data_IF_482489067918
#
_entry.id   IF_482489067918
#
_cell.length_a   1.000
_cell.length_b   1.000
_cell.length_c   1.000
_cell.angle_alpha   90.00
_cell.angle_beta   90.00
_cell.angle_gamma   90.00
#
_symmetry.space_group_name_H-M   'P 1'
#
loop_
_entity.id
_entity.type
_entity.pdbx_description
1 polymer ?
#
# COMPACT_ATOMS: atom_id res chain seq x y z
N UNK A 1 4.13 16.63 2.88
CA UNK A 1 5.00 16.28 1.69
C UNK A 1 6.39 15.51 2.07
N UNK A 2 6.62 15.39 3.45
CA UNK A 2 8.02 14.44 3.56
C UNK A 2 7.87 12.77 3.62
N UNK A 3 6.63 12.16 3.63
CA UNK A 3 6.42 11.06 3.92
C UNK A 3 5.64 10.43 2.31
N UNK A 4 5.51 11.49 1.44
CA UNK A 4 5.19 11.12 -0.05
C UNK A 4 6.84 11.32 -1.07
N UNK A 5 7.48 11.88 -0.28
CA UNK A 5 9.00 12.23 -0.73
C UNK A 5 9.80 10.74 -0.54
N UNK A 6 9.31 10.17 0.74
CA UNK A 6 9.66 8.86 0.95
C UNK A 6 9.53 7.67 -0.06
N UNK A 7 8.19 8.09 -0.04
CA UNK A 7 7.88 6.90 -0.82
C UNK A 7 8.25 6.78 -2.24
N UNK A 8 8.84 7.91 -3.04
CA UNK A 8 9.50 8.11 -4.29
C UNK A 8 10.74 7.76 -4.38
N UNK A 9 11.27 7.72 -2.89
CA UNK A 9 12.92 7.35 -2.99
C UNK A 9 12.96 5.87 -3.05
N UNK A 10 11.62 5.01 -2.61
CA UNK A 10 11.72 4.06 -1.82
C UNK A 10 11.20 2.55 -3.67
N UNK A 11 10.15 3.80 -4.32
CA UNK A 11 9.93 3.40 -5.73
C UNK A 11 11.38 3.54 -6.31
N UNK A 12 12.12 4.56 -6.75
CA UNK A 12 12.93 4.40 -7.08
C UNK A 12 14.37 3.67 -7.02
N UNK A 13 14.41 3.11 -5.92
CA UNK A 13 15.19 2.12 -5.34
C UNK A 13 15.17 0.46 -5.68
N UNK A 14 14.01 0.66 -5.22
CA UNK A 14 13.28 -1.13 -5.75
C UNK A 14 12.91 -1.34 -6.68
N UNK A 15 11.94 -0.65 -7.60
CA UNK A 15 11.24 -1.06 -8.60
C UNK A 15 11.96 -0.90 -9.75
N UNK A 16 12.01 -1.32 -11.23
CA UNK A 16 12.33 -0.93 -12.44
C UNK A 16 11.04 -0.83 -13.47
N UNK A 17 11.64 0.10 -14.17
CA UNK A 17 10.46 0.92 -14.66
C UNK A 17 9.83 0.03 -16.15
N UNK A 18 10.76 -0.66 -16.43
CA UNK A 18 10.19 -1.71 -17.38
C UNK A 18 9.33 -2.65 -16.89
N UNK A 19 9.31 -2.73 -16.15
CA UNK A 19 7.99 -3.74 -15.28
C UNK A 19 7.27 -3.78 -15.02
N UNK A 20 6.33 -4.90 -15.08
CA UNK A 20 4.61 -4.10 -15.18
C UNK A 20 4.47 -4.41 -13.17
N UNK A 21 3.41 -3.32 -13.24
CA UNK A 21 3.78 -3.00 -11.48
C UNK A 21 1.98 -2.60 -11.81
N UNK A 22 1.51 -3.39 -10.50
CA UNK A 22 0.10 -2.88 -10.08
C UNK A 22 0.15 -1.94 -8.28
N UNK A 23 -0.49 -0.92 -8.70
CA UNK A 23 -0.57 -0.09 -7.31
C UNK A 23 -2.18 -0.37 -6.50
N UNK A 24 -2.39 -0.79 -5.60
CA UNK A 24 -3.26 -1.00 -4.99
C UNK A 24 -3.09 0.20 -4.00
N UNK A 25 -4.45 0.67 -4.35
CA UNK A 25 -5.20 1.81 -3.63
C UNK A 25 -4.90 3.80 -3.64
N UNK A 26 -4.44 3.19 -5.16
CA UNK A 26 -3.95 4.51 -5.62
C UNK A 26 -4.89 5.91 -5.23
N UNK A 27 -4.27 6.64 -5.18
CA UNK A 27 -4.92 8.10 -5.82
C UNK A 27 -4.57 9.03 -6.60
N UNK A 28 -4.98 9.97 -6.99
CA UNK A 28 -4.10 10.79 -8.00
C UNK A 28 -3.01 11.38 -8.38
N UNK A 29 -2.59 11.72 -6.80
CA UNK A 29 -1.07 11.64 -6.57
C UNK A 29 -0.46 10.99 -6.71
N UNK A 30 -0.79 9.15 -6.29
CA UNK A 30 0.24 7.77 -7.22
C UNK A 30 0.42 7.90 -8.90
N UNK A 31 -0.96 8.65 -9.49
CA UNK A 31 -1.26 8.65 -11.05
C UNK A 31 -0.12 9.94 -11.34
N UNK A 32 0.34 11.10 -10.60
CA UNK A 32 1.22 11.90 -10.72
C UNK A 32 2.68 11.00 -10.70
N UNK A 33 2.64 10.53 -9.45
CA UNK A 33 3.94 10.55 -9.10
C UNK A 33 4.64 9.50 -9.64
N UNK A 34 3.66 7.90 -11.17
CA UNK A 34 3.79 7.25 -11.25
C UNK A 34 4.39 7.69 -12.88
N UNK A 35 3.38 8.58 -13.06
CA UNK A 35 3.91 9.63 -14.25
C UNK A 35 5.38 10.53 -14.55
N UNK A 36 5.60 11.31 -13.84
CA UNK A 36 6.81 11.78 -13.50
C UNK A 36 7.82 11.32 -13.47
N UNK A 37 7.84 9.57 -12.57
CA UNK A 37 9.00 8.78 -12.56
C UNK A 37 9.22 8.00 -13.71
N UNK A 38 8.18 7.99 -14.88
CA UNK A 38 8.15 7.04 -16.11
C UNK A 38 7.73 5.61 -16.00
N UNK A 39 6.96 5.35 -14.99
CA UNK A 39 6.94 3.66 -14.71
C UNK A 39 5.53 3.74 -16.19
N UNK A 40 5.84 3.25 -17.42
CA UNK A 40 4.71 3.31 -18.46
C UNK A 40 3.90 1.96 -18.35
N UNK A 41 4.06 0.99 -17.49
CA UNK A 41 3.50 -0.44 -17.58
C UNK A 41 3.16 -0.21 -15.88
N UNK A 42 2.86 0.64 -15.28
CA UNK A 42 2.04 1.15 -13.90
C UNK A 42 0.54 0.82 -14.32
N UNK A 43 0.10 0.20 -13.62
CA UNK A 43 -1.87 -0.15 -13.26
C UNK A 43 -2.02 0.20 -12.23
N UNK A 44 -2.99 1.68 -12.07
CA UNK A 44 -3.30 1.93 -11.13
C UNK A 44 -4.43 1.37 -10.26
N UNK A 45 -4.92 1.37 -9.09
CA UNK A 45 -6.36 -0.01 -8.86
C UNK A 45 -6.35 1.03 -7.27
N UNK A 46 -8.26 1.28 -7.71
CA UNK A 46 -8.70 1.94 -6.19
C UNK A 46 -10.09 1.23 -5.85
N UNK A 47 -10.36 0.88 -5.17
CA UNK A 47 -12.24 0.40 -4.93
C UNK A 47 -12.83 1.28 -5.73
N UNK A 48 -13.01 2.68 -5.63
CA UNK A 48 -13.19 4.01 -5.85
C UNK A 48 -12.46 4.76 -7.09
N UNK A 49 -12.86 4.26 -8.52
CA UNK A 49 -12.24 4.93 -9.67
C UNK A 49 -12.66 6.19 -9.58
N UNK A 50 -13.06 7.09 -8.83
CA UNK A 50 -13.18 8.85 -8.24
C UNK A 50 -12.19 8.95 -7.97
N UNK A 51 -11.21 8.14 -6.71
CA UNK A 51 -10.45 8.40 -6.24
C UNK A 51 -8.99 9.14 -7.37
N UNK A 52 -8.94 8.21 -8.63
CA UNK A 52 -8.21 8.34 -9.78
C UNK A 52 -8.36 9.72 -10.51
N UNK A 53 -9.34 10.05 -10.16
CA UNK A 53 -10.36 11.69 -10.72
C UNK A 53 -8.78 12.41 -11.14
N UNK A 54 -8.80 12.94 -12.21
CA UNK A 54 -7.60 13.71 -12.87
C UNK A 54 -6.48 13.21 -13.11
N UNK A 55 -6.58 11.79 -12.93
CA UNK A 55 -5.42 10.76 -13.26
C UNK A 55 -4.87 10.40 -14.80
N UNK A 56 -6.55 11.33 -15.75
CA UNK A 56 -6.27 10.96 -17.33
C UNK A 56 -5.66 11.61 -18.06
N UNK A 57 -5.05 12.82 -17.54
CA UNK A 57 -4.28 13.62 -18.10
C UNK A 57 -2.60 12.90 -18.25
N UNK A 58 -2.51 12.11 -17.33
CA UNK A 58 -1.02 10.86 -17.24
C UNK A 58 -1.32 9.47 -17.92
N UNK A 59 -2.17 9.89 -19.09
CA UNK A 59 -2.66 8.58 -19.65
C UNK A 59 -2.26 6.91 -18.76
N UNK A 60 -2.35 6.85 -17.47
CA UNK A 60 -2.08 5.97 -16.70
C UNK A 60 -3.43 4.91 -16.82
N UNK A 61 -3.07 3.31 -17.10
CA UNK A 61 -4.34 2.59 -17.03
C UNK A 61 -4.61 2.52 -15.88
N UNK A 62 -5.92 2.62 -15.07
CA UNK A 62 -6.72 2.63 -14.25
C UNK A 62 -7.70 1.17 -14.13
N UNK A 63 -7.45 0.36 -13.15
CA UNK A 63 -8.81 -0.77 -12.51
C UNK A 63 -9.03 -0.86 -11.57
N UNK A 64 -10.63 -1.07 -11.45
CA UNK A 64 -11.28 -1.23 -10.29
C UNK A 64 -10.91 -2.70 -9.27
N UNK A 65 -10.24 -2.41 -8.05
CA UNK A 65 -10.14 -3.52 -7.39
C UNK A 65 -10.37 -3.14 -6.10
N UNK A 66 -11.68 -4.47 -5.49
CA UNK A 66 -11.82 -4.36 -4.31
C UNK A 66 -10.64 -5.44 -3.88
N UNK A 67 -10.25 -4.45 -2.47
CA UNK A 67 -8.60 -6.05 -1.96
C UNK A 67 -9.63 -7.17 -1.59
N UNK A 68 -10.62 -7.14 -1.08
CA UNK A 68 -11.48 -8.17 -0.46
C UNK A 68 -11.45 -9.43 -1.88
N UNK A 69 -11.35 -8.85 -3.16
CA UNK A 69 -11.27 -9.65 -4.35
C UNK A 69 -10.16 -10.17 -4.97
N UNK A 70 -9.11 -9.62 -4.62
CA UNK A 70 -7.45 -9.69 -5.09
C UNK A 70 -7.08 -11.23 -5.32
N UNK A 71 -7.85 -12.28 -4.28
CA UNK A 71 -7.87 -13.69 -4.70
C UNK A 71 -8.21 -14.09 -6.19
N UNK A 72 -9.68 -13.53 -7.05
CA UNK A 72 -9.27 -13.48 -8.26
C UNK A 72 -8.40 -13.13 -9.23
N UNK A 73 -7.41 -12.23 -8.97
CA UNK A 73 -6.26 -12.15 -9.37
C UNK A 73 -5.01 -13.56 -9.70
N UNK A 74 -4.59 -13.78 -11.06
CA UNK A 74 -3.47 -15.31 -11.07
C UNK A 74 -2.20 -14.68 -9.94
N UNK A 75 -1.86 -16.47 -9.78
CA UNK A 75 -0.29 -15.66 -9.11
C UNK A 75 0.51 -15.30 -10.00
N UNK A 76 1.41 -14.70 -9.74
CA UNK A 76 2.80 -14.23 -10.64
C UNK A 76 2.08 -13.34 -11.48
N UNK A 77 0.59 -12.62 -11.65
CA UNK A 77 0.28 -12.42 -12.75
C UNK A 77 1.25 -10.28 -13.26
N UNK A 78 1.92 -10.01 -11.94
CA UNK A 78 2.72 -8.77 -11.44
C UNK A 78 4.48 -8.88 -11.80
N UNK A 79 4.75 -7.82 -11.59
CA UNK A 79 6.22 -7.95 -12.12
C UNK A 79 6.59 -7.44 -10.35
N UNK A 80 5.85 -6.59 -9.83
CA UNK A 80 5.60 -5.81 -8.91
C UNK A 80 4.07 -5.51 -8.25
N UNK A 81 3.88 -5.71 -6.84
CA UNK A 81 2.49 -5.58 -6.18
C UNK A 81 3.19 -4.10 -5.30
N UNK A 82 2.72 -2.99 -5.30
CA UNK A 82 3.02 -1.46 -4.57
C UNK A 82 1.25 -1.01 -4.00
N UNK A 83 2.01 -0.97 -2.51
CA UNK A 83 0.65 -0.14 -1.95
C UNK A 83 1.03 0.89 -0.77
N UNK A 84 0.51 2.27 -0.70
CA UNK A 84 0.75 3.38 0.03
C UNK A 84 -0.04 3.38 0.69
N UNK A 85 -0.09 3.39 2.30
CA UNK A 85 -0.91 3.97 3.28
C UNK A 85 -2.76 3.61 2.78
N UNK A 86 -2.51 2.07 2.50
CA UNK A 86 -4.02 1.95 2.01
C UNK A 86 -4.55 0.28 2.59
N UNK A 87 -3.63 -0.35 3.00
CA UNK A 87 -4.36 -1.82 3.99
C UNK A 87 -4.65 -1.71 4.91
N UNK A 88 -4.21 -0.32 5.64
CA UNK A 88 -5.25 0.13 6.99
C UNK A 88 -6.89 0.45 6.44
N UNK A 89 -7.08 0.04 5.49
CA UNK A 89 -8.46 0.48 4.97
C UNK A 89 -9.23 -0.85 5.21
N UNK A 90 -8.55 -1.81 5.05
CA UNK A 90 -9.19 -3.31 4.81
C UNK A 90 -9.93 -3.87 6.37
N UNK A 91 -10.20 -4.65 6.35
CA UNK A 91 -10.92 -5.36 7.91
C UNK A 91 -9.99 -6.53 7.71
N UNK A 92 -9.25 -7.04 6.83
CA UNK A 92 -8.26 -8.36 6.77
C UNK A 92 -6.44 -7.61 6.16
N UNK A 93 -5.83 -7.04 6.76
CA UNK A 93 -4.61 -6.57 6.60
C UNK A 93 -3.28 -7.55 6.12
N UNK A 94 -3.63 -8.23 6.93
CA UNK A 94 -2.80 -9.91 6.81
C UNK A 94 -2.37 -10.47 5.52
N UNK A 95 -3.81 -10.67 5.21
CA UNK A 95 -4.89 -11.14 4.26
C UNK A 95 -4.11 -10.45 2.58
N UNK A 96 -4.03 -9.24 2.53
CA UNK A 96 -4.36 -8.51 1.57
C UNK A 96 -2.20 -8.38 1.20
N UNK A 97 -1.56 -8.50 2.25
CA UNK A 97 -0.12 -8.86 2.14
C UNK A 97 0.34 -9.97 1.82
N UNK A 98 -0.45 -11.37 2.04
CA UNK A 98 -0.27 -12.17 1.60
C UNK A 98 -0.60 -12.24 -0.01
N UNK A 99 -2.02 -11.54 -0.27
CA UNK A 99 -2.30 -11.78 -1.79
C UNK A 99 -0.78 -11.02 -2.38
N UNK A 100 -1.02 -9.91 -2.44
CA UNK A 100 0.34 -8.91 -2.81
C UNK A 100 1.57 -9.80 -3.23
N UNK A 101 1.77 -10.41 -2.36
CA UNK A 101 2.74 -11.80 -2.29
C UNK A 101 2.85 -12.45 -3.46
N UNK A 102 1.81 -12.80 -3.49
CA UNK A 102 0.91 -14.11 -4.41
C UNK A 102 0.83 -13.54 -5.59
N UNK A 103 0.29 -12.59 -5.59
CA UNK A 103 0.44 -11.26 -7.14
C UNK A 103 1.91 -11.30 -7.52
N UNK A 104 2.73 -11.24 -7.02
CA UNK A 104 4.10 -10.26 -7.88
C UNK A 104 4.83 -11.42 -7.76
N UNK A 105 5.61 -11.58 -9.21
CA UNK A 105 6.50 -12.37 -9.21
C UNK A 105 8.12 -11.97 -8.77
N UNK A 106 8.67 -10.68 -8.67
CA UNK A 106 9.52 -10.20 -7.94
C UNK A 106 9.67 -9.61 -6.58
N UNK A 107 8.78 -9.14 -6.41
CA UNK A 107 8.34 -8.31 -5.03
C UNK A 107 7.07 -7.68 -4.88
N UNK A 108 7.22 -7.05 -3.23
CA UNK A 108 6.17 -6.32 -3.09
C UNK A 108 7.29 -4.91 -2.08
N UNK A 109 6.58 -3.74 -2.68
CA UNK A 109 6.59 -2.98 -1.84
C UNK A 109 5.33 -1.78 -0.97
N UNK A 110 5.54 -1.93 0.26
CA UNK A 110 5.04 -1.61 1.21
C UNK A 110 5.13 -0.45 1.70
N UNK A 111 4.51 0.40 1.66
CA UNK A 111 4.71 1.72 2.93
C UNK A 111 3.66 2.17 3.72
N UNK A 112 3.89 1.59 4.52
CA UNK A 112 2.77 1.22 5.91
C UNK A 112 3.10 2.47 7.00
N UNK A 113 1.85 2.70 8.11
CA UNK A 113 2.78 2.89 9.46
C UNK A 113 3.49 2.24 10.24
N UNK A 114 4.94 2.07 11.06
CA UNK A 114 4.95 1.37 12.00
C UNK A 114 4.48 1.56 13.53
N UNK A 115 4.62 0.03 14.03
CA UNK A 115 3.88 -0.13 15.05
C UNK A 115 5.58 -0.02 16.06
N UNK A 116 5.87 1.43 16.26
CA UNK A 116 7.22 1.84 17.04
C UNK A 116 6.85 1.71 18.18
N UNK A 117 7.82 2.18 19.48
CA UNK A 117 7.24 2.14 21.07
C UNK A 117 7.06 3.83 21.13
N UNK A 118 8.16 4.68 20.03
CA UNK A 118 7.11 5.98 20.10
C UNK A 118 5.96 6.37 19.61
N UNK A 119 5.66 5.54 18.31
CA UNK A 119 3.91 5.81 17.65
C UNK A 119 2.92 5.05 19.06
N UNK A 120 3.18 4.26 19.63
CA UNK A 120 2.46 3.81 20.49
C UNK A 120 2.38 4.54 21.83
N UNK A 121 3.53 5.45 22.15
CA UNK A 121 3.03 6.62 23.14
C UNK A 121 2.67 7.68 22.44
N UNK A 122 2.71 8.25 21.21
CA UNK A 122 2.10 9.20 20.60
C UNK A 122 0.65 8.92 20.80
N UNK A 123 -0.42 7.65 20.65
CA UNK A 123 -1.43 7.51 20.44
C UNK A 123 -1.41 7.40 21.84
N UNK A 124 -1.22 7.26 23.00
CA UNK A 124 -1.03 7.13 24.24
C UNK A 124 -1.46 8.74 25.31
N UNK A 125 -0.89 9.57 24.15
CA UNK A 125 -0.83 10.69 24.85
C UNK A 125 -1.50 11.95 23.57
N UNK A 126 -2.76 10.83 23.06
CA UNK A 126 -3.48 11.71 21.89
C UNK A 126 -2.90 12.55 21.02
N UNK A 127 -1.52 12.09 20.89
CA UNK A 127 -0.82 12.77 19.42
C UNK A 127 -1.13 12.24 18.40
N UNK A 128 -1.55 11.47 17.81
CA UNK A 128 -1.80 10.16 16.88
C UNK A 128 -2.86 9.75 17.24
N UNK A 129 -4.09 9.44 15.99
CA UNK A 129 -5.11 8.80 16.03
C UNK A 129 -4.81 7.10 15.82
N UNK A 130 -5.92 5.84 16.75
CA UNK A 130 -5.93 4.65 16.42
C UNK A 130 -7.14 4.50 15.35
N UNK A 131 -8.28 5.32 15.54
CA UNK A 131 -9.40 5.69 14.19
C UNK A 131 -9.09 6.74 13.77
N UNK A 132 -8.91 6.36 12.27
CA UNK A 132 -9.21 7.44 11.17
C UNK A 132 -10.45 7.85 10.92
N UNK A 133 -11.16 8.78 11.70
CA UNK A 133 -12.45 9.57 12.33
C UNK A 133 -12.52 10.73 10.68
N UNK A 134 -11.46 11.36 10.77
CA UNK A 134 -11.53 12.11 9.45
C UNK A 134 -11.83 11.73 7.98
N UNK A 135 -11.36 10.63 7.94
CA UNK A 135 -11.75 9.63 6.80
C UNK A 135 -13.37 9.96 6.11
N UNK A 136 -14.00 9.49 7.43
CA UNK A 136 -15.61 9.46 6.65
C UNK A 136 -15.76 11.04 6.70
N UNK A 137 -15.22 11.90 6.89
CA UNK A 137 -15.53 13.36 6.07
C UNK A 137 -15.35 13.79 5.15
N UNK A 138 -14.59 12.74 4.34
CA UNK A 138 -14.08 13.20 2.77
C UNK A 138 -14.23 11.93 1.84
N UNK A 139 -13.78 11.59 0.58
CA UNK A 139 -14.68 11.08 -0.03
C UNK A 139 -14.10 10.16 -0.32
N UNK A 140 -12.58 10.01 0.85
CA UNK A 140 -12.39 8.28 1.33
C UNK A 140 -13.17 7.82 2.35
N UNK A 141 -13.35 6.84 1.67
CA UNK A 141 -14.28 5.73 2.35
C UNK A 141 -13.66 4.70 3.87
N UNK A 142 -14.02 4.65 5.08
CA UNK A 142 -13.55 3.92 5.92
C UNK A 142 -13.87 2.42 5.58
N UNK A 143 -13.58 1.50 6.34
CA UNK A 143 -12.98 0.06 6.17
C UNK A 143 -13.96 -0.28 5.10
N UNK A 144 -12.86 -1.47 4.43
CA UNK A 144 -13.70 -2.30 3.26
C UNK A 144 -14.50 -0.96 2.62
N UNK A 145 -14.38 0.55 2.38
CA UNK A 145 -15.50 1.12 1.34
C UNK A 145 -16.56 1.38 2.17
N UNK A 146 -17.00 1.46 3.34
CA UNK A 146 -17.75 1.69 4.10
C UNK A 146 -17.96 3.21 4.82
N UNK A 147 -19.16 2.95 5.87
CA UNK A 147 -18.60 4.87 6.55
C UNK A 147 -18.72 4.46 8.10
N UNK A 148 -17.53 3.48 7.88
CA UNK A 148 -17.08 2.76 9.72
C UNK A 148 -15.98 3.04 9.49
N UNK A 149 -14.89 3.77 10.14
CA UNK A 149 -14.30 4.27 10.91
C UNK A 149 -12.70 2.84 10.45
N UNK A 150 -11.73 2.98 9.69
CA UNK A 150 -10.85 2.14 9.79
C UNK A 150 -9.78 2.04 10.78
N UNK A 151 -9.26 0.90 11.53
CA UNK A 151 -8.74 1.53 12.30
C UNK A 151 -6.80 1.66 11.45
N UNK A 152 -6.45 2.45 12.46
CA UNK A 152 -4.86 2.44 11.38
C UNK A 152 -4.06 1.53 11.95
N UNK A 153 -4.48 0.39 11.30
CA UNK A 153 -3.34 -0.92 11.73
C UNK A 153 -1.73 -0.41 11.48
N UNK A 154 -1.18 -0.45 12.21
CA UNK A 154 0.55 -0.51 12.67
C UNK A 154 1.55 -1.67 12.29
N UNK A 155 2.27 -1.55 11.71
CA UNK A 155 3.12 -2.65 11.56
C UNK A 155 4.10 -2.80 12.34
N UNK A 156 4.64 -4.12 12.75
CA UNK A 156 5.74 -4.82 13.24
C UNK A 156 6.76 -5.54 12.29
N UNK A 157 8.03 -5.00 11.94
CA UNK A 157 9.28 -6.21 11.45
C UNK A 157 8.86 -7.47 11.43
N UNK A 158 8.64 -8.16 13.07
CA UNK A 158 8.51 -8.98 13.69
C UNK A 158 7.05 -10.20 13.26
N UNK A 159 6.24 -8.94 12.91
CA UNK A 159 4.92 -9.81 12.52
C UNK A 159 5.13 -9.81 11.06
N UNK A 160 5.65 -9.02 10.09
CA UNK A 160 5.36 -9.48 8.83
C UNK A 160 6.28 -10.53 8.40
N UNK A 161 7.31 -10.72 9.22
CA UNK A 161 8.68 -11.87 9.06
C UNK A 161 7.48 -12.86 9.21
N UNK A 162 7.02 -13.44 10.61
CA UNK A 162 6.09 -14.12 10.80
C UNK A 162 4.77 -14.77 10.00
N UNK A 163 4.67 -13.64 9.39
CA UNK A 163 3.33 -13.80 8.62
C UNK A 163 3.79 -14.38 7.09
N UNK A 164 4.92 -14.47 6.65
CA UNK A 164 5.99 -14.25 5.35
C UNK A 164 6.04 -16.06 5.57
N UNK A 165 6.86 -16.26 6.70
CA UNK A 165 7.83 -17.36 6.72
C UNK A 165 6.52 -18.27 7.37
N UNK A 166 5.31 -18.25 7.74
CA UNK A 166 4.60 -19.30 8.24
C UNK A 166 3.45 -19.42 6.37
N UNK A 167 3.81 -18.47 5.70
CA UNK A 167 2.95 -18.65 4.58
C UNK A 167 3.64 -19.67 3.53
N UNK A 168 5.39 -19.46 3.15
CA UNK A 168 5.90 -20.27 2.30
C UNK A 168 7.28 -20.17 3.47
N UNK A 169 7.37 -21.31 4.25
CA UNK A 169 8.31 -21.72 5.12
C UNK A 169 9.54 -22.63 4.31
N UNK A 170 9.61 -23.08 3.48
CA UNK A 170 10.54 -23.42 2.12
C UNK A 170 11.77 -22.58 1.53
N UNK A 171 10.96 -21.45 1.49
CA UNK A 171 11.52 -20.19 0.77
C UNK A 171 11.85 -19.13 1.49
N UNK A 172 13.55 -18.91 1.02
CA UNK A 172 14.38 -17.69 0.94
C UNK A 172 13.55 -16.45 0.94
N UNK A 173 13.09 -15.74 1.97
CA UNK A 173 12.48 -14.72 1.48
C UNK A 173 13.47 -13.20 1.76
N UNK A 174 13.89 -12.66 1.49
CA UNK A 174 14.38 -10.98 1.47
C UNK A 174 13.71 -10.10 1.90
N UNK A 175 13.52 -10.07 2.87
CA UNK A 175 12.86 -8.60 3.63
C UNK A 175 13.75 -7.50 3.97
N UNK A 176 13.31 -6.24 3.33
CA UNK A 176 14.05 -5.01 3.23
C UNK A 176 13.15 -4.34 4.13
N UNK A 177 13.69 -3.22 5.42
CA UNK A 177 12.64 -2.68 6.02
C UNK A 177 13.14 -1.44 6.02
N UNK A 178 12.98 -0.35 5.66
CA UNK A 178 13.61 1.07 5.57
C UNK A 178 12.38 2.34 6.73
N UNK A 179 13.05 2.58 7.08
CA UNK A 179 12.55 4.03 7.98
C UNK A 179 12.57 4.93 7.72
N UNK A 180 11.32 6.16 7.43
CA UNK A 180 11.66 7.40 7.53
C UNK A 180 12.49 7.94 8.56
N UNK A 181 13.54 8.49 8.49
CA UNK A 181 14.25 9.66 9.68
C UNK A 181 12.95 11.08 10.09
N UNK A 182 12.36 10.59 11.00
CA UNK A 182 11.92 12.12 11.48
C UNK A 182 12.98 12.72 12.35
N UNK A 183 13.17 13.86 11.69
CA UNK A 183 14.55 14.82 12.55
C UNK A 183 13.45 15.77 12.05
#
# INVERSE_FOLDING_TARGET
MIRFEFYQNQILKFLNKDKSILVLGASSDEASLFHKLQFKRAILSNIDLAQLKGAEKYKSKKIKIDFRNLFKIKNNSYDYVVVHASIHHTSRPHNILLEMYRIAKHGILIVESNDSFVMRLSVKLNFSEDFEKSALNTCVKGVDGSNIPNYVYRWTEREIKKLLYSYQPDKKINIIFNYQDNI
#
